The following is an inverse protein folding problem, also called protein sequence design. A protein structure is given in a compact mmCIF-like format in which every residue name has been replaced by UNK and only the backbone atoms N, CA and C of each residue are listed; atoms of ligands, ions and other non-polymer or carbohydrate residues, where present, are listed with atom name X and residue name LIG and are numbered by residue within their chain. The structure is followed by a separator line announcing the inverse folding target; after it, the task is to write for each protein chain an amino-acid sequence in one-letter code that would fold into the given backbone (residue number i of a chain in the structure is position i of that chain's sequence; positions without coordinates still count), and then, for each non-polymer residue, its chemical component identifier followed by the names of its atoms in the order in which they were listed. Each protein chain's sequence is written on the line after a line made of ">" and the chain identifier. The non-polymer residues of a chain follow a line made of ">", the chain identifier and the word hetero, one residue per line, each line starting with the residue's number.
data_IF_470782734094
#
_entry.id   IF_470782734094
#
_cell.length_a   1.000
_cell.length_b   1.000
_cell.length_c   1.000
_cell.angle_alpha   90.00
_cell.angle_beta   90.00
_cell.angle_gamma   90.00
#
_symmetry.space_group_name_H-M   'P 1'
#
loop_
_entity.id
_entity.type
_entity.pdbx_description
1 polymer ?
#
# COMPACT_ATOMS: atom_id res chain seq x y z
N UNK A 1 -10.99 18.83 -9.68
CA UNK A 1 -10.56 17.26 -9.41
C UNK A 1 -11.31 16.03 -10.30
N UNK A 2 -11.33 15.40 -11.41
CA UNK A 2 -12.34 14.45 -11.49
C UNK A 2 -12.32 13.21 -10.71
N UNK A 3 -13.40 12.52 -10.70
CA UNK A 3 -13.77 11.29 -10.27
C UNK A 3 -12.60 10.37 -10.49
N UNK A 4 -12.39 9.74 -9.09
CA UNK A 4 -11.01 8.55 -9.68
C UNK A 4 -12.04 7.31 -10.50
N UNK A 5 -10.99 6.78 -11.63
CA UNK A 5 -11.62 5.92 -12.00
C UNK A 5 -11.03 4.72 -11.09
N UNK A 6 -12.10 3.99 -10.74
CA UNK A 6 -11.71 2.55 -9.92
C UNK A 6 -11.54 1.75 -10.33
N UNK A 7 -11.61 1.71 -12.25
CA UNK A 7 -11.49 0.32 -12.69
C UNK A 7 -10.45 0.20 -13.61
N UNK A 8 -9.04 1.23 -13.77
CA UNK A 8 -8.34 1.10 -14.00
C UNK A 8 -7.46 0.07 -13.62
N UNK A 9 -6.96 -0.65 -15.28
CA UNK A 9 -5.98 -1.94 -15.09
C UNK A 9 -4.67 -1.32 -14.28
N UNK A 10 -3.68 -2.01 -13.43
CA UNK A 10 -2.76 -1.80 -13.02
C UNK A 10 -1.82 -1.94 -14.14
N UNK A 11 -0.78 -0.82 -13.70
CA UNK A 11 0.55 -0.15 -14.89
C UNK A 11 1.68 -1.05 -14.34
N UNK A 12 2.15 -2.12 -14.94
CA UNK A 12 3.29 -2.86 -14.29
C UNK A 12 3.96 -3.81 -15.99
N UNK A 13 5.08 -3.85 -15.72
CA UNK A 13 6.17 -4.37 -16.42
C UNK A 13 5.87 -6.20 -16.19
N UNK A 14 5.36 -6.42 -15.38
CA UNK A 14 5.34 -8.12 -15.48
C UNK A 14 4.18 -8.93 -16.22
N UNK A 15 4.50 -10.07 -16.86
CA UNK A 15 3.61 -10.66 -17.45
C UNK A 15 2.57 -11.05 -17.33
N UNK A 16 1.48 -10.66 -16.93
CA UNK A 16 0.47 -10.58 -15.82
C UNK A 16 -0.47 -12.30 -16.76
N UNK A 17 -0.09 -12.37 -17.53
CA UNK A 17 -1.04 -13.54 -18.08
C UNK A 17 -0.34 -14.91 -17.68
N UNK A 18 0.96 -14.64 -18.23
CA UNK A 18 1.77 -16.31 -17.71
C UNK A 18 1.81 -16.25 -16.20
N UNK A 19 2.10 -14.90 -15.35
CA UNK A 19 1.51 -15.42 -13.82
C UNK A 19 0.21 -15.65 -13.08
N UNK A 20 -0.51 -15.43 -14.08
CA UNK A 20 -1.88 -16.34 -13.61
C UNK A 20 -2.07 -17.45 -14.08
N UNK A 21 -1.27 -17.48 -15.34
CA UNK A 21 -1.62 -19.09 -15.70
C UNK A 21 -0.38 -20.01 -14.84
N UNK A 22 0.72 -19.35 -14.29
CA UNK A 22 1.41 -20.64 -13.76
C UNK A 22 1.29 -20.44 -12.05
N UNK A 23 0.84 -19.52 -11.72
CA UNK A 23 0.21 -19.43 -10.41
C UNK A 23 -1.14 -19.59 -10.31
N UNK A 24 -1.87 -20.63 -10.70
CA UNK A 24 -3.33 -20.59 -10.78
C UNK A 24 -3.53 -21.38 -9.07
N UNK A 25 -2.61 -22.14 -9.17
CA UNK A 25 -2.52 -22.97 -7.72
C UNK A 25 -1.61 -22.96 -6.83
N UNK A 26 -0.93 -21.50 -6.95
CA UNK A 26 -0.28 -21.06 -5.60
C UNK A 26 -1.44 -21.08 -4.69
N UNK A 27 -0.31 -21.44 -3.32
CA UNK A 27 -1.84 -21.60 -2.25
C UNK A 27 -1.67 -20.33 -1.69
N UNK A 28 -0.98 -19.12 -1.80
CA UNK A 28 -1.98 -17.67 -1.34
C UNK A 28 -2.21 -16.80 -2.64
N UNK A 29 -3.49 -17.58 -3.00
CA UNK A 29 -4.56 -16.47 -4.08
C UNK A 29 -4.78 -14.89 -3.74
N UNK A 30 -4.16 -14.57 -2.31
CA UNK A 30 -4.42 -13.34 -2.25
C UNK A 30 -2.94 -12.23 -2.48
N UNK A 31 -2.10 -13.10 -2.33
CA UNK A 31 -0.35 -12.32 -2.63
C UNK A 31 -1.08 -12.35 -4.55
N UNK A 32 -1.72 -13.59 -5.04
CA UNK A 32 -1.45 -13.69 -6.35
C UNK A 32 -2.34 -12.53 -7.28
N UNK A 33 -3.81 -12.24 -6.60
CA UNK A 33 -4.34 -11.51 -6.79
C UNK A 33 -3.62 -9.83 -6.61
N UNK A 34 -3.22 -9.43 -5.44
CA UNK A 34 -2.49 -8.43 -5.21
C UNK A 34 -1.05 -8.33 -6.67
N UNK A 35 -0.66 -9.43 -6.50
CA UNK A 35 -0.10 -9.64 -8.42
C UNK A 35 -0.46 -9.22 -9.30
N UNK A 36 -1.68 -9.36 -9.34
CA UNK A 36 -2.06 -9.27 -10.90
C UNK A 36 -3.09 -8.17 -11.30
N UNK A 37 -3.51 -7.61 -10.24
CA UNK A 37 -4.93 -6.79 -9.84
C UNK A 37 -4.44 -5.20 -8.71
N UNK A 38 -3.10 -5.40 -8.20
CA UNK A 38 -3.05 -4.41 -7.37
C UNK A 38 -3.13 -4.50 -6.12
N UNK A 39 -2.13 -4.10 -5.25
CA UNK A 39 -2.22 -3.96 -3.73
C UNK A 39 -3.31 -3.26 -3.62
N UNK A 40 -4.09 -4.06 -2.39
CA UNK A 40 -5.26 -2.82 -1.81
C UNK A 40 -5.09 -3.28 -0.52
N UNK A 41 -5.03 -2.08 0.48
CA UNK A 41 -4.62 -1.79 1.45
C UNK A 41 -5.50 -2.53 2.72
N UNK A 42 -7.04 -3.10 1.98
CA UNK A 42 -7.92 -3.84 2.79
C UNK A 42 -8.13 -2.70 4.05
N UNK A 43 -8.09 -1.99 4.17
CA UNK A 43 -8.49 -0.13 4.49
C UNK A 43 -9.82 0.32 4.24
N UNK A 44 -10.87 -0.58 4.73
CA UNK A 44 -12.27 0.19 4.90
C UNK A 44 -12.64 1.85 5.28
N UNK A 45 -12.93 2.51 4.93
CA UNK A 45 -12.69 4.27 5.00
C UNK A 45 -13.78 4.67 4.61
N UNK A 46 -13.91 5.92 5.60
CA UNK A 46 -14.99 6.70 4.54
C UNK A 46 -14.80 7.85 3.48
N UNK A 47 -15.87 8.50 3.04
CA UNK A 47 -15.18 9.17 2.15
C UNK A 47 -14.96 10.74 2.29
N UNK A 48 -13.96 10.26 2.57
CA UNK A 48 -13.31 12.08 3.47
C UNK A 48 -12.06 12.54 3.31
N UNK A 49 -11.85 13.39 3.23
CA UNK A 49 -10.55 14.25 3.49
C UNK A 49 -9.87 13.98 4.18
N UNK A 50 -8.68 13.46 4.39
CA UNK A 50 -8.05 13.17 5.53
C UNK A 50 -6.75 14.04 5.48
N UNK A 51 -6.06 15.09 6.62
CA UNK A 51 -5.03 15.68 6.31
C UNK A 51 -3.66 15.31 7.51
N UNK A 52 -3.21 14.62 6.84
CA UNK A 52 -2.50 13.91 8.31
C UNK A 52 -1.10 15.15 8.17
N UNK A 53 -0.48 15.89 9.39
CA UNK A 53 0.97 16.69 9.17
C UNK A 53 1.86 15.65 8.91
N UNK A 54 2.87 16.17 8.32
CA UNK A 54 3.94 15.80 8.44
C UNK A 54 4.04 15.76 9.99
N UNK A 55 5.45 14.60 10.01
CA UNK A 55 6.22 14.17 11.23
C UNK A 55 7.28 15.30 11.61
N UNK A 56 7.24 15.83 13.06
CA UNK A 56 8.57 16.48 13.20
C UNK A 56 9.90 15.85 12.94
N UNK A 57 10.35 14.45 12.45
CA UNK A 57 11.43 13.75 12.42
C UNK A 57 11.80 14.53 10.93
N UNK A 58 10.46 14.69 9.66
CA UNK A 58 10.94 14.99 8.77
C UNK A 58 11.84 15.75 8.20
N UNK A 59 12.09 17.33 9.18
CA UNK A 59 13.13 18.03 8.63
C UNK A 59 14.76 17.27 8.64
N UNK A 60 15.13 16.50 9.95
CA UNK A 60 16.29 15.74 9.87
C UNK A 60 16.91 15.12 8.83
N UNK A 61 15.52 14.61 7.65
CA UNK A 61 16.17 14.11 6.42
C UNK A 61 15.68 14.61 5.55
N UNK A 62 14.66 16.09 5.36
CA UNK A 62 14.16 16.55 4.33
C UNK A 62 14.45 16.34 3.25
N UNK A 63 16.07 16.80 2.32
CA UNK A 63 16.43 16.46 1.08
C UNK A 63 16.82 14.81 0.84
N UNK A 64 16.90 14.12 1.77
CA UNK A 64 16.87 12.54 1.35
C UNK A 64 15.43 12.25 1.23
N UNK A 65 14.13 12.51 2.08
CA UNK A 65 13.25 12.41 1.89
C UNK A 65 12.59 12.71 0.09
N UNK A 66 12.94 13.79 -0.05
CA UNK A 66 12.49 14.36 -1.49
C UNK A 66 13.51 14.00 -2.44
N UNK A 67 14.50 13.34 -2.60
CA UNK A 67 15.34 12.72 -3.37
C UNK A 67 14.74 11.40 -3.38
N UNK A 68 14.49 10.92 -2.27
CA UNK A 68 13.62 9.84 -2.45
C UNK A 68 12.48 9.59 -3.05
N UNK A 69 11.36 10.21 -2.93
CA UNK A 69 10.55 10.99 -3.84
C UNK A 69 10.64 11.21 -5.00
N UNK A 70 11.38 11.99 -5.97
CA UNK A 70 12.01 12.20 -7.36
C UNK A 70 12.36 10.82 -7.64
N UNK A 71 13.04 9.71 -7.25
CA UNK A 71 13.28 8.58 -7.57
C UNK A 71 12.21 7.58 -7.05
N UNK A 72 11.53 7.47 -6.97
CA UNK A 72 10.12 6.67 -7.08
C UNK A 72 9.43 7.08 -8.06
N UNK A 73 8.92 8.35 -8.39
CA UNK A 73 8.71 9.11 -9.48
C UNK A 73 8.90 8.91 -10.76
N UNK A 74 10.49 8.73 -11.02
CA UNK A 74 11.34 7.84 -12.27
C UNK A 74 10.93 6.56 -12.05
N UNK A 75 11.05 5.78 -11.40
CA UNK A 75 10.46 4.26 -11.19
C UNK A 75 9.18 4.05 -11.62
N UNK A 76 8.59 5.28 -11.93
CA UNK A 76 6.67 4.76 -12.20
C UNK A 76 5.68 4.73 -11.13
N UNK A 77 6.41 4.47 -10.01
CA UNK A 77 5.92 4.51 -8.65
C UNK A 77 5.29 5.35 -7.78
N UNK A 78 5.36 6.77 -7.97
CA UNK A 78 4.31 7.82 -7.42
C UNK A 78 4.35 8.88 -8.75
N UNK A 79 3.37 9.43 -8.44
CA UNK A 79 2.62 10.20 -9.97
C UNK A 79 3.11 11.80 -9.09
N UNK A 80 3.18 12.77 -9.86
CA UNK A 80 3.27 14.23 -9.23
C UNK A 80 2.28 14.50 -9.56
N UNK A 81 1.51 15.61 -9.04
CA UNK A 81 0.59 16.17 -9.97
C UNK A 81 0.63 17.76 -9.05
N UNK A 82 0.02 18.66 -9.84
CA UNK A 82 0.36 20.58 -9.60
C UNK A 82 -0.81 20.40 -8.58
N UNK A 83 -1.79 19.91 -8.96
CA UNK A 83 -2.81 20.07 -7.90
C UNK A 83 -3.81 18.52 -7.74
N UNK A 84 -4.56 19.10 -6.45
CA UNK A 84 -5.31 17.02 -5.86
C UNK A 84 -6.02 16.36 -7.30
N UNK A 85 -5.37 15.29 -7.22
CA UNK A 85 -5.87 14.87 -8.91
C UNK A 85 -7.25 13.80 -8.60
N UNK A 86 -7.73 13.44 -6.92
CA UNK A 86 -9.08 13.41 -6.70
C UNK A 86 -9.62 13.40 -5.45
N UNK A 87 -10.85 13.55 -5.34
CA UNK A 87 -11.40 14.14 -4.17
C UNK A 87 -12.48 12.96 -3.99
N UNK A 88 -12.78 12.58 -2.58
CA UNK A 88 -12.29 12.58 -1.66
C UNK A 88 -10.83 12.26 -1.43
N UNK A 89 -9.85 12.25 -0.41
CA UNK A 89 -8.37 12.34 -0.21
C UNK A 89 -7.44 12.01 0.78
N UNK A 90 -6.86 10.85 1.64
CA UNK A 90 -5.95 10.99 2.21
C UNK A 90 -5.13 11.32 1.95
N UNK A 91 -3.84 12.42 2.50
CA UNK A 91 -2.48 12.67 2.69
C UNK A 91 -2.07 12.75 3.58
N UNK A 92 -1.28 11.99 3.68
CA UNK A 92 -0.30 10.91 4.43
C UNK A 92 1.11 11.88 4.66
N UNK A 93 1.04 12.00 6.35
CA UNK A 93 2.59 12.80 6.51
C UNK A 93 3.48 12.03 6.24
N UNK A 94 4.92 12.48 6.34
CA UNK A 94 6.03 12.16 5.51
C UNK A 94 7.09 12.72 6.55
N UNK A 95 7.78 11.20 6.83
CA UNK A 95 8.88 11.34 7.99
C UNK A 95 10.39 10.77 8.02
N UNK A 96 11.11 11.34 8.28
CA UNK A 96 12.80 10.83 8.29
C UNK A 96 13.14 9.80 9.41
N UNK A 97 13.79 8.52 9.33
CA UNK A 97 14.19 7.92 10.08
C UNK A 97 15.98 8.08 9.82
N UNK A 98 16.55 7.68 10.83
CA UNK A 98 18.26 7.59 10.46
C UNK A 98 18.70 6.39 10.20
N UNK A 99 19.79 6.05 8.67
CA UNK A 99 19.76 4.41 9.33
C UNK A 99 21.23 4.48 9.39
N UNK A 100 21.36 2.90 10.74
CA UNK A 100 22.44 2.97 11.28
C UNK A 100 23.71 2.88 10.43
N UNK A 101 23.96 2.25 9.46
CA UNK A 101 25.03 2.39 8.65
C UNK A 101 25.59 3.03 7.02
N UNK A 102 24.23 4.08 7.10
CA UNK A 102 24.96 4.97 6.18
C UNK A 102 24.19 6.41 6.56
N UNK A 103 25.08 7.76 6.05
CA UNK A 103 24.55 8.93 6.28
C UNK A 103 23.23 9.48 5.76
N UNK A 104 22.33 8.70 5.01
CA UNK A 104 21.34 8.86 3.90
C UNK A 104 20.02 8.45 5.66
N UNK A 105 18.98 9.44 5.21
CA UNK A 105 17.67 9.23 6.11
C UNK A 105 16.89 8.40 5.25
N UNK A 106 15.92 7.11 5.80
CA UNK A 106 15.27 6.51 5.15
C UNK A 106 13.84 7.29 5.58
N UNK A 107 13.02 7.54 3.79
CA UNK A 107 11.78 8.19 4.27
C UNK A 107 10.59 7.11 5.04
N UNK A 108 9.86 7.74 5.72
CA UNK A 108 8.56 7.46 6.57
C UNK A 108 6.93 7.88 6.24
N UNK A 109 6.35 6.76 5.85
CA UNK A 109 5.04 7.58 5.33
C UNK A 109 4.33 7.21 6.86
N UNK A 110 3.37 8.19 6.93
CA UNK A 110 2.49 8.50 8.13
C UNK A 110 1.29 7.84 7.60
N UNK A 111 1.20 6.26 8.27
CA UNK A 111 -0.42 5.44 7.80
C UNK A 111 -1.29 5.50 9.55
N UNK A 112 -0.65 5.85 10.04
CA UNK A 112 -1.03 5.52 11.60
C UNK A 112 -2.18 7.17 11.87
N UNK A 113 -1.82 7.91 11.41
CA UNK A 113 -2.83 9.35 11.44
C UNK A 113 -4.18 9.08 10.97
N UNK A 114 -4.90 9.77 11.53
CA UNK A 114 -5.22 10.45 12.58
C UNK A 114 -5.02 10.05 13.84
N UNK A 115 -3.97 10.15 14.80
CA UNK A 115 -3.83 9.35 16.49
C UNK A 115 -4.60 9.66 17.19
N UNK A 116 -5.65 11.08 17.11
CA UNK A 116 -6.56 11.22 18.14
C UNK A 116 -7.92 11.33 17.48
N UNK A 117 -9.08 10.26 17.93
CA UNK A 117 -10.43 10.45 17.76
C UNK A 117 -10.78 11.77 16.96
N UNK A 118 -11.02 12.26 15.29
CA UNK A 118 -11.17 13.27 15.04
C UNK A 118 -12.31 12.51 13.77
N UNK A 119 -13.30 13.67 14.54
CA UNK A 119 -14.49 13.24 13.48
C UNK A 119 -15.12 14.73 12.32
N UNK A 120 -15.84 14.08 11.34
CA UNK A 120 -15.87 15.20 10.53
C UNK A 120 -17.22 15.52 11.18
N UNK A 121 -17.74 16.91 9.78
CA UNK A 121 -18.71 17.61 9.62
C UNK A 121 -20.12 17.08 10.34
N UNK A 122 -20.43 15.43 9.73
CA UNK A 122 -21.11 14.43 9.61
C UNK A 122 -21.37 13.70 11.22
N UNK A 123 -20.09 13.90 12.00
CA UNK A 123 -19.78 13.36 13.27
C UNK A 123 -18.77 11.94 13.08
N UNK A 124 -18.89 11.56 11.66
CA UNK A 124 -18.31 10.09 11.22
C UNK A 124 -16.74 10.20 11.70
N UNK A 125 -16.20 9.63 12.13
CA UNK A 125 -14.63 9.31 12.64
C UNK A 125 -14.03 8.90 11.47
N UNK A 126 -12.78 9.87 11.21
CA UNK A 126 -11.94 9.27 10.15
C UNK A 126 -10.60 8.59 10.97
N UNK A 127 -10.96 7.92 10.57
CA UNK A 127 -9.55 6.31 10.76
C UNK A 127 -8.29 6.73 9.54
N UNK A 128 -7.06 6.08 10.84
CA UNK A 128 -6.27 5.92 9.77
C UNK A 128 -6.25 4.58 9.17
N UNK A 129 -5.08 4.74 8.14
CA UNK A 129 -5.29 3.44 6.83
C UNK A 129 -4.97 1.99 8.04
N UNK A 130 -3.82 2.27 8.93
CA UNK A 130 -3.74 0.91 9.32
C UNK A 130 -4.55 0.72 11.05
N UNK A 131 -5.15 1.41 11.56
CA UNK A 131 -6.59 0.99 11.98
C UNK A 131 -7.76 0.39 11.30
N UNK A 132 -8.26 1.05 10.25
CA UNK A 132 -8.95 0.89 9.46
C UNK A 132 -8.60 -0.47 8.61
N UNK A 133 -7.54 -0.59 8.21
CA UNK A 133 -7.07 -2.23 7.71
C UNK A 133 -7.25 -3.12 8.56
N UNK A 134 -6.75 -2.78 9.98
CA UNK A 134 -6.57 -4.04 11.54
C UNK A 134 -7.92 -4.08 12.36
N UNK A 135 -8.64 -2.70 11.58
CA UNK A 135 -10.36 -3.30 12.91
C UNK A 135 -11.24 -3.22 11.86
N UNK A 136 -12.20 -4.17 12.19
CA UNK A 136 -13.40 -4.68 11.37
C UNK A 136 -14.40 -3.34 11.53
N UNK A 137 -14.72 -2.83 10.84
CA UNK A 137 -15.87 -1.36 10.25
C UNK A 137 -16.53 -1.10 9.19
N UNK A 138 -17.97 -0.50 9.26
CA UNK A 138 -18.76 -0.22 8.09
C UNK A 138 -18.23 1.12 8.01
N UNK A 139 -17.76 1.83 6.84
CA UNK A 139 -18.21 2.86 6.25
C UNK A 139 -19.87 2.91 6.31
N UNK A 140 -20.26 4.55 6.38
CA UNK A 140 -21.46 4.74 6.31
C UNK A 140 -21.92 4.63 4.99
N UNK A 141 -21.37 5.27 4.01
CA UNK A 141 -21.30 4.99 2.82
C UNK A 141 -21.57 3.70 2.26
N UNK A 142 -21.32 2.51 2.80
CA UNK A 142 -21.49 1.22 2.24
C UNK A 142 -22.63 0.67 2.26
N UNK A 143 -23.65 1.56 2.87
CA UNK A 143 -24.92 1.01 2.79
C UNK A 143 -26.29 1.36 1.73
N UNK A 144 -25.54 2.70 0.85
CA UNK A 144 -25.94 3.23 -0.27
C UNK A 144 -25.87 2.48 -1.45
N UNK A 145 -25.11 1.08 -1.59
CA UNK A 145 -24.22 -0.01 -2.34
C UNK A 145 -25.06 -1.19 -2.41
N UNK A 146 -25.86 -1.75 -3.29
CA UNK A 146 -26.31 -3.14 -3.09
C UNK A 146 -26.66 -3.69 -3.99
N UNK A 147 -25.39 -3.69 -5.44
CA UNK A 147 -24.71 -4.67 -6.76
C UNK A 147 -24.53 -5.77 -5.82
N UNK A 148 -24.73 -6.90 -6.45
CA UNK A 148 -24.38 -8.27 -6.43
C UNK A 148 -23.07 -8.45 -5.44
N UNK A 149 -21.92 -7.77 -6.58
CA UNK A 149 -20.33 -8.03 -6.00
C UNK A 149 -20.59 -7.44 -4.90
N UNK A 150 -20.63 -6.34 -4.21
CA UNK A 150 -21.02 -5.62 -3.33
C UNK A 150 -21.13 -6.38 -2.09
N UNK A 151 -22.56 -6.84 -2.34
CA UNK A 151 -23.02 -8.05 -1.11
C UNK A 151 -22.29 -9.26 -0.87
N UNK A 152 -21.51 -9.67 -2.11
CA UNK A 152 -20.93 -10.75 -1.15
C UNK A 152 -19.66 -10.19 -0.88
N UNK A 153 -19.04 -9.52 -0.84
CA UNK A 153 -18.14 -8.40 -0.28
C UNK A 153 -18.24 -8.55 1.25
N UNK A 154 -19.19 -7.43 1.08
CA UNK A 154 -19.81 -7.49 2.42
C UNK A 154 -19.91 -8.62 3.28
N UNK A 155 -20.30 -9.81 2.72
CA UNK A 155 -20.77 -11.25 3.44
C UNK A 155 -19.06 -12.09 3.92
N UNK A 156 -18.16 -11.59 2.69
CA UNK A 156 -16.92 -12.21 2.85
C UNK A 156 -16.10 -11.61 4.04
N UNK A 157 -16.24 -10.16 4.18
CA UNK A 157 -15.82 -9.96 5.10
C UNK A 157 -16.27 -9.65 6.35
N UNK A 158 -17.61 -10.13 6.32
CA UNK A 158 -18.72 -10.40 7.54
C UNK A 158 -18.54 -8.99 8.20
N UNK A 159 -18.91 -8.08 7.70
CA UNK A 159 -19.63 -6.52 7.80
C UNK A 159 -21.08 -6.49 8.12
N UNK A 160 -21.66 -6.70 8.99
CA UNK A 160 -22.79 -6.96 9.51
C UNK A 160 -23.05 -5.22 9.58
N UNK A 161 -24.86 -5.00 9.58
CA UNK A 161 -25.32 -4.04 10.08
C UNK A 161 -26.35 -4.48 11.00
N UNK A 162 -26.53 -3.86 12.16
CA UNK A 162 -24.60 -2.91 13.28
C UNK A 162 -23.77 -4.14 13.50
N UNK A 163 -22.73 -3.64 12.96
CA UNK A 163 -21.32 -4.06 13.66
C UNK A 163 -21.04 -3.87 14.76
N UNK A 164 -20.50 -4.43 15.26
CA UNK A 164 -19.71 -4.62 16.99
C UNK A 164 -18.11 -4.04 16.45
N UNK A 165 -17.79 -2.73 17.01
CA UNK A 165 -16.58 -2.33 16.96
C UNK A 165 -15.11 -2.84 17.40
N UNK A 166 -14.31 -3.18 17.20
CA UNK A 166 -13.30 -3.51 18.08
C UNK A 166 -12.51 -5.11 17.37
N UNK A 167 -13.53 -5.65 16.68
CA UNK A 167 -13.13 -6.98 16.41
C UNK A 167 -12.42 -6.74 15.13
N UNK A 168 -11.33 -7.78 15.36
CA UNK A 168 -10.33 -7.69 14.14
C UNK A 168 -10.77 -7.91 12.46
N UNK A 169 -9.90 -7.26 11.44
CA UNK A 169 -10.99 -7.28 10.44
C UNK A 169 -10.44 -8.40 9.46
N UNK A 170 -11.37 -9.11 8.80
CA UNK A 170 -11.45 -10.16 7.92
C UNK A 170 -9.86 -10.20 6.94
N UNK A 171 -9.02 -10.86 7.21
CA UNK A 171 -8.19 -10.47 6.23
C UNK A 171 -8.36 -11.66 5.48
N UNK A 172 -7.55 -12.13 4.32
CA UNK A 172 -7.44 -13.21 3.56
C UNK A 172 -5.98 -13.52 4.33
N UNK A 173 -5.71 -15.02 4.31
CA UNK A 173 -4.61 -15.45 5.38
C UNK A 173 -3.70 -15.05 4.26
N UNK A 174 -2.13 -15.04 4.83
CA UNK A 174 -1.09 -14.88 4.21
C UNK A 174 -0.49 -16.19 4.28
N UNK A 175 0.35 -16.79 3.48
CA UNK A 175 0.82 -18.04 3.90
C UNK A 175 1.83 -18.12 3.04
N UNK A 176 2.85 -17.83 3.72
CA UNK A 176 4.64 -18.07 4.03
C UNK A 176 4.86 -19.41 3.17
N UNK A 177 5.94 -19.29 2.59
CA UNK A 177 6.31 -20.91 2.37
C UNK A 177 7.09 -21.21 4.11
N UNK A 178 6.98 -22.57 4.28
CA UNK A 178 7.87 -22.86 5.64
C UNK A 178 8.91 -23.25 5.58
N UNK A 179 9.65 -23.19 6.06
CA UNK A 179 11.24 -23.37 6.61
C UNK A 179 11.04 -25.43 5.87
N UNK A 180 10.61 -26.21 6.12
CA UNK A 180 9.99 -27.66 5.77
C UNK A 180 9.98 -27.53 3.59
N UNK A 181 8.65 -26.66 3.24
CA UNK A 181 9.16 -26.43 2.01
C UNK A 181 10.08 -25.69 1.08
N UNK A 182 11.05 -25.08 1.98
CA UNK A 182 12.49 -24.54 1.25
C UNK A 182 13.21 -25.86 1.03
N UNK A 183 13.59 -26.51 2.31
CA UNK A 183 14.85 -27.54 2.73
C UNK A 183 13.51 -28.68 1.65
N UNK A 184 13.13 -29.00 1.45
CA UNK A 184 12.62 -29.73 0.49
C UNK A 184 12.80 -29.50 -0.70
N UNK A 185 12.51 -28.47 -1.13
CA UNK A 185 12.59 -27.80 -2.82
C UNK A 185 14.58 -27.37 -2.99
N UNK A 186 14.79 -27.14 -2.05
CA UNK A 186 16.33 -27.29 -2.21
C UNK A 186 16.88 -28.37 -2.11
N UNK A 187 16.14 -29.24 -1.36
CA UNK A 187 17.24 -30.84 -1.70
C UNK A 187 17.31 -31.46 -2.80
N UNK A 188 15.71 -30.86 -3.74
CA UNK A 188 15.36 -31.82 -5.08
C UNK A 188 16.29 -30.77 -5.78
N UNK A 189 16.16 -29.41 -5.99
CA UNK A 189 17.04 -28.69 -6.82
C UNK A 189 18.62 -29.22 -6.37
N UNK A 190 19.38 -29.44 -5.14
CA UNK A 190 20.57 -29.59 -4.95
C UNK A 190 21.08 -31.06 -5.65
N UNK A 191 20.13 -31.97 -5.33
CA UNK A 191 20.31 -33.23 -6.20
C UNK A 191 20.66 -33.09 -7.26
N UNK A 192 19.76 -32.23 -8.25
CA UNK A 192 19.96 -31.79 -9.98
C UNK A 192 21.23 -31.01 -9.84
N UNK A 193 21.79 -30.24 -9.55
CA UNK A 193 22.50 -29.40 -9.57
C UNK A 193 23.99 -30.61 -9.60
N UNK A 194 24.18 -31.31 -8.53
CA UNK A 194 24.92 -32.19 -8.42
C UNK A 194 25.75 -32.98 -9.77
N UNK A 195 24.41 -33.61 -10.32
CA UNK A 195 24.59 -34.27 -11.40
C UNK A 195 24.41 -33.51 -12.63
N UNK A 196 24.35 -31.97 -12.42
CA UNK A 196 24.99 -31.58 -13.71
C UNK A 196 26.01 -30.60 -13.56
N UNK A 197 26.64 -30.40 -12.70
CA UNK A 197 27.95 -29.88 -11.91
C UNK A 197 27.65 -28.39 -12.07
N UNK A 198 26.34 -28.30 -11.88
CA UNK A 198 25.67 -26.68 -11.68
C UNK A 198 25.58 -26.29 -10.38
N UNK A 199 26.16 -25.15 -9.83
CA UNK A 199 26.10 -24.16 -8.71
C UNK A 199 24.45 -24.20 -8.24
N UNK A 200 24.05 -24.29 -7.11
CA UNK A 200 22.81 -24.04 -6.74
C UNK A 200 22.71 -22.22 -5.84
N UNK A 201 21.77 -21.52 -6.76
CA UNK A 201 21.69 -20.15 -6.42
C UNK A 201 20.08 -20.15 -5.08
N UNK A 202 20.42 -19.71 -3.73
CA UNK A 202 19.17 -19.56 -3.53
C UNK A 202 19.22 -17.80 -3.33
N UNK A 203 18.02 -17.72 -3.53
CA UNK A 203 17.76 -15.32 -3.53
C UNK A 203 17.32 -15.23 -2.42
N UNK A 204 17.50 -14.40 -1.66
CA UNK A 204 17.52 -14.22 -0.95
C UNK A 204 16.41 -12.78 -0.36
N UNK A 205 15.48 -12.44 0.05
CA UNK A 205 14.81 -11.18 0.23
C UNK A 205 15.15 -9.83 0.17
N UNK A 206 16.43 -9.38 -0.35
CA UNK A 206 16.74 -8.14 0.09
C UNK A 206 17.11 -7.16 -1.19
N UNK A 207 16.12 -7.88 -2.40
CA UNK A 207 16.22 -7.18 -3.39
C UNK A 207 15.88 -5.35 -2.71
N UNK A 208 17.09 -4.74 -3.29
CA UNK A 208 16.76 -2.93 -3.09
C UNK A 208 15.08 -2.93 -3.85
N UNK A 209 14.51 -2.42 -3.30
CA UNK A 209 12.81 -2.03 -3.73
C UNK A 209 11.98 -3.28 -4.16
N UNK A 210 12.14 -4.41 -3.66
CA UNK A 210 11.32 -5.70 -4.20
C UNK A 210 9.87 -5.53 -4.12
N UNK A 211 9.79 -5.00 -3.44
CA UNK A 211 8.05 -4.25 -2.42
C UNK A 211 7.24 -3.15 -3.42
N UNK A 212 8.37 -2.48 -4.37
CA UNK A 212 8.03 -1.29 -4.91
C UNK A 212 7.49 -1.93 -6.63
N UNK A 213 7.69 -2.86 -6.28
CA UNK A 213 7.24 -3.61 -8.04
C UNK A 213 5.56 -3.88 -7.97
N UNK A 214 5.33 -4.09 -6.98
CA UNK A 214 3.73 -4.14 -6.96
C UNK A 214 2.71 -2.63 -7.17
N UNK A 215 2.11 -2.45 -8.31
CA UNK A 215 1.35 -1.09 -8.42
C UNK A 215 -0.21 -1.22 -7.23
N UNK A 216 -0.33 -0.30 -6.78
CA UNK A 216 -1.58 0.03 -5.85
C UNK A 216 -2.65 0.00 -7.01
N UNK A 217 -3.75 -0.84 -6.95
CA UNK A 217 -5.36 -1.17 -7.73
C UNK A 217 -5.15 0.90 -7.68
N UNK A 218 -6.38 0.95 -8.87
CA UNK A 218 -6.59 2.14 -8.58
C UNK A 218 -7.62 2.74 -7.84
N UNK A 219 -8.77 1.44 -7.21
CA UNK A 219 -9.99 1.71 -6.23
C UNK A 219 -9.25 2.39 -5.17
N UNK A 220 -7.75 2.28 -4.38
CA UNK A 220 -6.85 2.54 -2.99
C UNK A 220 -5.96 3.92 -3.44
N UNK A 221 -5.49 4.19 -4.94
CA UNK A 221 -4.59 5.65 -5.18
C UNK A 221 -5.36 6.95 -4.06
N UNK A 222 -6.88 6.71 -4.06
CA UNK A 222 -7.00 7.94 -3.03
C UNK A 222 -6.27 7.87 -1.70
N UNK A 223 -6.46 6.76 -1.14
CA UNK A 223 -6.28 6.43 0.19
C UNK A 223 -4.15 6.61 0.20
N UNK A 224 -3.67 6.82 -0.40
CA UNK A 224 -2.26 6.64 -0.52
C UNK A 224 -1.34 8.60 -0.92
N UNK A 225 -2.27 9.58 -0.90
CA UNK A 225 -1.71 10.55 -1.18
C UNK A 225 -0.15 11.37 -0.24
N UNK A 226 0.10 12.20 -0.91
CA UNK A 226 1.48 12.75 -0.95
C UNK A 226 1.21 14.22 -1.01
N UNK A 227 1.63 15.45 0.06
CA UNK A 227 1.93 16.67 0.00
C UNK A 227 3.44 17.00 0.08
N UNK A 228 4.10 17.06 -0.65
CA UNK A 228 5.18 17.58 -0.50
C UNK A 228 5.61 18.96 -1.01
N UNK A 229 6.81 19.97 -0.74
CA UNK A 229 7.25 21.22 -1.40
C UNK A 229 8.06 21.15 -2.31
N UNK A 230 8.27 21.29 -3.15
CA UNK A 230 8.91 21.19 -4.50
C UNK A 230 10.44 22.32 -4.20
N UNK A 231 11.61 21.54 -4.41
CA UNK A 231 12.75 22.33 -4.25
C UNK A 231 12.87 23.75 -4.68
N UNK A 232 12.54 24.25 -5.56
CA UNK A 232 12.73 25.59 -6.18
C UNK A 232 11.38 26.44 -5.52
N UNK A 233 11.03 25.71 -4.68
CA UNK A 233 9.87 26.70 -4.20
C UNK A 233 10.55 27.19 -2.43
N UNK A 234 11.38 26.55 -1.79
CA UNK A 234 11.88 26.73 -0.55
C UNK A 234 12.95 27.87 -0.86
N UNK A 235 13.49 28.06 -1.89
CA UNK A 235 14.67 29.19 -2.03
C UNK A 235 14.09 30.08 -2.69
N UNK A 236 12.48 30.31 -3.12
CA UNK A 236 11.97 31.37 -3.65
C UNK A 236 11.42 32.38 -2.61
N UNK A 237 12.08 33.76 -2.35
CA UNK A 237 11.75 34.32 -1.36
C UNK A 237 9.83 34.62 -0.90
N UNK A 238 9.83 33.97 0.50
CA UNK A 238 8.17 34.43 0.62
C UNK A 238 7.70 35.38 0.39
N UNK A 239 6.52 35.74 -0.67
CA UNK A 239 5.96 37.19 -0.74
C UNK A 239 5.06 37.45 0.77
N UNK A 240 5.52 38.46 1.24
CA UNK A 240 4.56 38.53 2.23
C UNK A 240 3.31 38.48 3.01
#
# INVERSE_FOLDING_TARGET
>A
SEPLDVTLPIETHLNLPFLRKRLTNYPDQNLLANLLEGIRFEADVELQAVLVPHLISLPKGFTSVRNELYRLQTLGWYRFFDHLPFWPIYLNGQGATARKLETRYRRTTECGGPRRPTLDGSGLRALSINEAASVRHMPAWYKHRHDPPWLQYMQERELADPLEWGMPSRRPPEIKPTLSMVMRDLSILLAAARRLEEPLYIFGDDAKDYFNQLAIASEDWWKFGVVFIHADEITAPRSA
#
